data_IF_778746496665
#
_entry.id   IF_778746496665
#
_cell.length_a   1.000
_cell.length_b   1.000
_cell.length_c   1.000
_cell.angle_alpha   90.00
_cell.angle_beta   90.00
_cell.angle_gamma   90.00
#
_symmetry.space_group_name_H-M   'P 1'
#
loop_
_entity.id
_entity.type
_entity.pdbx_description
1 polymer ?
#
# COMPACT_ATOMS: atom_id res chain seq x y z
N UNK A 1 1.26 -23.98 13.65
CA UNK A 1 2.53 -24.56 12.84
C UNK A 1 2.14 -24.96 11.40
N UNK A 2 1.35 -26.45 11.40
CA UNK A 2 0.81 -27.15 10.15
C UNK A 2 0.35 -26.40 9.39
N UNK A 3 -0.34 -24.92 9.16
CA UNK A 3 -0.91 -23.93 8.28
C UNK A 3 -0.06 -22.85 7.77
N UNK A 4 1.23 -22.81 8.30
CA UNK A 4 2.17 -22.34 8.35
C UNK A 4 3.58 -22.62 7.30
N UNK A 5 3.68 -24.26 7.86
CA UNK A 5 4.28 -25.06 6.82
C UNK A 5 3.43 -25.36 5.73
N UNK A 6 2.39 -25.35 5.47
CA UNK A 6 1.82 -25.75 4.37
C UNK A 6 1.81 -24.61 3.29
N UNK A 7 1.80 -23.77 3.57
CA UNK A 7 2.02 -22.19 2.53
C UNK A 7 3.59 -21.93 2.16
N UNK A 8 4.22 -22.44 2.57
CA UNK A 8 5.75 -22.61 2.85
C UNK A 8 6.19 -23.69 1.88
N UNK A 9 5.53 -24.81 2.32
CA UNK A 9 5.65 -26.05 1.25
C UNK A 9 5.29 -26.15 -0.28
N UNK A 10 4.55 -25.19 -0.45
CA UNK A 10 3.84 -24.72 -1.93
C UNK A 10 5.12 -24.68 -3.06
N UNK A 11 4.89 -25.38 -4.23
CA UNK A 11 6.24 -25.49 -5.43
C UNK A 11 6.43 -23.92 -5.68
N UNK A 12 5.38 -22.91 -5.54
CA UNK A 12 5.60 -21.47 -6.29
C UNK A 12 6.49 -21.04 -4.47
N UNK A 13 6.17 -21.07 -3.21
CA UNK A 13 6.78 -20.75 -2.45
C UNK A 13 8.03 -20.90 -2.09
N UNK A 14 8.21 -22.18 -2.14
CA UNK A 14 9.88 -22.96 -2.16
C UNK A 14 10.45 -22.45 -3.53
N UNK A 15 9.92 -22.10 -4.83
CA UNK A 15 10.76 -21.63 -5.96
C UNK A 15 11.24 -19.94 -5.90
N UNK A 16 9.90 -18.99 -5.36
CA UNK A 16 10.15 -17.97 -4.91
C UNK A 16 11.82 -17.73 -4.01
N UNK A 17 11.56 -19.04 -2.89
CA UNK A 17 12.67 -18.55 -1.62
C UNK A 17 14.01 -19.27 -2.16
N UNK A 18 13.87 -20.27 -3.35
CA UNK A 18 15.45 -21.66 -2.75
C UNK A 18 15.81 -21.48 -4.55
N UNK A 19 15.32 -20.83 -5.51
CA UNK A 19 15.13 -20.39 -7.02
C UNK A 19 16.44 -20.04 -6.97
N UNK A 20 18.13 -19.63 -7.47
CA UNK A 20 19.01 -18.92 -7.54
C UNK A 20 18.43 -17.96 -9.15
N UNK A 21 17.18 -18.10 -9.67
CA UNK A 21 16.57 -17.11 -10.86
C UNK A 21 16.92 -15.67 -10.21
N UNK A 22 17.38 -14.73 -10.81
CA UNK A 22 17.25 -13.39 -10.60
C UNK A 22 15.39 -13.21 -10.98
N UNK A 23 14.38 -13.85 -11.75
CA UNK A 23 13.03 -13.82 -11.65
C UNK A 23 12.33 -14.42 -10.52
N UNK A 24 13.19 -14.75 -9.34
CA UNK A 24 12.38 -15.40 -8.30
C UNK A 24 11.91 -14.44 -7.47
N UNK A 25 12.72 -14.58 -5.71
CA UNK A 25 12.77 -13.63 -4.94
C UNK A 25 13.48 -12.12 -5.56
N UNK A 26 14.31 -11.85 -6.05
CA UNK A 26 14.91 -10.51 -6.52
C UNK A 26 13.67 -10.07 -7.38
N UNK A 27 13.38 -10.14 -8.38
CA UNK A 27 12.03 -9.55 -9.09
C UNK A 27 10.95 -9.32 -7.99
N UNK A 28 10.48 -10.37 -7.59
CA UNK A 28 9.26 -9.77 -6.54
C UNK A 28 9.41 -9.03 -5.53
N UNK A 29 10.67 -8.64 -4.74
CA UNK A 29 10.90 -7.42 -4.06
C UNK A 29 10.96 -6.40 -4.81
N UNK A 30 11.90 -6.39 -6.24
CA UNK A 30 11.69 -5.12 -6.83
C UNK A 30 10.45 -4.78 -7.25
N UNK A 31 10.18 -5.70 -7.97
CA UNK A 31 8.07 -5.60 -8.25
C UNK A 31 7.49 -5.08 -6.90
N UNK A 32 7.07 -5.67 -6.01
CA UNK A 32 7.00 -4.87 -4.60
C UNK A 32 7.03 -3.35 -4.45
N UNK A 33 8.78 -2.96 -4.42
CA UNK A 33 9.60 -1.67 -4.22
C UNK A 33 8.69 -0.91 -5.03
N UNK A 34 9.04 -1.31 -6.24
CA UNK A 34 8.65 0.00 -7.55
C UNK A 34 6.92 -0.04 -7.32
N UNK A 35 6.44 -1.02 -7.18
CA UNK A 35 4.75 -0.84 -7.14
C UNK A 35 4.50 0.00 -5.92
N UNK A 36 5.00 -0.13 -4.73
CA UNK A 36 4.97 0.29 -3.48
C UNK A 36 5.42 2.21 -3.70
N UNK A 37 6.48 2.48 -4.54
CA UNK A 37 6.93 3.79 -4.99
C UNK A 37 5.62 4.42 -5.87
N UNK A 38 4.97 3.43 -6.71
CA UNK A 38 3.87 4.00 -7.55
C UNK A 38 2.98 4.36 -6.79
N UNK A 39 2.57 3.58 -5.76
CA UNK A 39 0.61 3.48 -4.97
C UNK A 39 1.23 4.66 -4.57
N UNK A 40 2.25 4.54 -3.27
CA UNK A 40 2.04 5.46 -2.47
C UNK A 40 2.81 7.17 -2.93
N UNK A 41 3.62 6.97 -3.62
CA UNK A 41 3.46 8.18 -4.11
C UNK A 41 2.89 9.03 -5.19
N UNK A 42 1.90 8.24 -6.04
CA UNK A 42 0.60 9.05 -6.23
C UNK A 42 -0.73 9.23 -5.57
N UNK A 43 -0.90 8.47 -4.58
CA UNK A 43 -1.44 9.07 -2.83
C UNK A 43 -1.46 10.21 -2.85
N UNK A 44 0.18 10.01 -2.22
CA UNK A 44 0.93 11.07 -1.82
C UNK A 44 0.62 12.79 -2.49
N UNK A 45 0.59 12.78 -4.05
CA UNK A 45 1.03 13.79 -4.84
C UNK A 45 -0.61 14.47 -4.75
N UNK A 46 -1.51 13.42 -5.10
CA UNK A 46 -3.20 13.23 -4.56
C UNK A 46 -3.66 13.97 -3.91
N UNK A 47 -3.29 13.41 -2.03
CA UNK A 47 -3.43 14.00 -1.39
C UNK A 47 -2.75 16.06 -1.01
N UNK A 48 -1.50 15.81 -1.24
CA UNK A 48 -0.96 17.26 -1.12
C UNK A 48 -1.57 18.43 -2.54
N UNK A 49 -2.66 17.72 -3.66
CA UNK A 49 -2.98 18.69 -4.17
C UNK A 49 -4.03 19.27 -3.52
N UNK A 50 -4.96 18.14 -3.17
CA UNK A 50 -6.64 18.35 -2.29
C UNK A 50 -6.25 19.01 -1.56
N UNK A 51 -4.94 18.88 -0.68
CA UNK A 51 -4.77 20.27 0.27
C UNK A 51 -4.25 21.22 0.32
N UNK A 52 -3.64 21.12 -1.32
CA UNK A 52 -3.51 22.67 -1.87
C UNK A 52 -4.81 24.06 -1.26
N UNK A 53 -4.19 25.40 -0.92
CA UNK A 53 -5.24 26.12 -1.50
C UNK A 53 -5.77 27.06 -2.69
N UNK A 54 -5.09 26.73 -3.55
CA UNK A 54 -4.46 26.97 -5.09
C UNK A 54 -4.12 25.22 -5.62
N UNK A 55 -4.78 24.53 -6.20
CA UNK A 55 -4.96 23.69 -6.50
C UNK A 55 -4.46 24.13 -8.72
N UNK A 56 -3.55 23.81 -8.88
CA UNK A 56 -3.13 23.83 -10.29
C UNK A 56 -3.64 22.81 -11.41
N UNK A 57 -4.05 22.05 -10.88
CA UNK A 57 -4.79 20.90 -11.81
C UNK A 57 -5.87 20.74 -11.90
N UNK A 58 -6.91 20.67 -12.83
CA UNK A 58 -8.05 20.08 -12.50
C UNK A 58 -8.66 18.90 -11.86
N UNK A 59 -9.16 18.56 -11.34
CA UNK A 59 -10.03 17.59 -10.12
C UNK A 59 -10.45 16.21 -11.31
N UNK A 60 -10.74 16.56 -12.55
CA UNK A 60 -10.63 15.58 -13.47
C UNK A 60 -9.76 14.87 -13.94
N UNK A 61 -8.81 15.64 -14.37
CA UNK A 61 -7.34 14.93 -14.28
C UNK A 61 -6.56 14.13 -13.50
N UNK A 62 -7.19 14.15 -11.60
CA UNK A 62 -7.05 13.62 -10.78
C UNK A 62 -7.24 12.31 -11.28
N UNK A 63 -8.55 12.01 -11.20
CA UNK A 63 -9.66 10.92 -11.54
C UNK A 63 -8.75 9.91 -12.31
N UNK A 64 -7.92 10.22 -13.50
CA UNK A 64 -7.18 9.51 -14.57
C UNK A 64 -5.92 8.58 -13.45
N UNK A 65 -5.95 9.25 -12.24
CA UNK A 65 -4.63 8.37 -11.75
C UNK A 65 -4.71 7.53 -10.41
N UNK A 66 -6.06 7.28 -10.82
CA UNK A 66 -6.26 6.33 -9.56
C UNK A 66 -6.44 4.99 -10.44
N UNK A 67 -6.33 5.11 -11.57
CA UNK A 67 -5.91 3.94 -12.68
C UNK A 67 -4.82 3.00 -12.47
N UNK A 68 -4.02 3.94 -12.42
CA UNK A 68 -2.86 3.46 -11.93
C UNK A 68 -1.93 3.14 -10.66
N UNK A 69 -2.64 3.89 -9.67
CA UNK A 69 -2.57 3.49 -7.92
C UNK A 69 -3.67 2.04 -7.89
N UNK A 70 -5.17 2.06 -8.65
CA UNK A 70 -5.09 0.62 -8.56
C UNK A 70 -4.29 -0.26 -9.28
N UNK A 71 -3.88 -0.16 -10.44
CA UNK A 71 -2.62 -1.32 -10.75
C UNK A 71 -1.82 -1.44 -10.19
N UNK A 72 -0.91 -0.28 -9.15
CA UNK A 72 0.37 -0.51 -8.68
C UNK A 72 0.13 -1.32 -7.16
N UNK A 73 -1.41 -1.50 -6.47
CA UNK A 73 -2.15 -1.83 -5.63
C UNK A 73 -2.05 -3.23 -6.14
N UNK A 74 -2.82 -3.68 -6.74
CA UNK A 74 -2.96 -5.58 -7.50
C UNK A 74 -1.30 -5.98 -7.83
N UNK A 75 -0.44 -5.16 -8.53
CA UNK A 75 1.30 -5.35 -8.51
C UNK A 75 1.56 -5.85 -7.23
N UNK A 76 1.20 -4.53 -6.14
CA UNK A 76 1.94 -5.20 -4.63
C UNK A 76 1.32 -6.18 -3.74
N UNK A 77 -0.13 -6.45 -3.95
CA UNK A 77 -0.75 -7.16 -3.33
C UNK A 77 0.09 -9.03 -3.81
N UNK A 78 -0.16 -8.82 -5.41
CA UNK A 78 0.41 -10.06 -5.94
C UNK A 78 2.39 -10.45 -5.30
N UNK A 79 2.87 -9.38 -5.82
CA UNK A 79 4.48 -9.99 -4.93
C UNK A 79 4.40 -9.88 -3.70
N UNK A 80 3.52 -9.10 -2.45
CA UNK A 80 3.46 -9.13 -1.52
C UNK A 80 3.39 -10.83 -0.82
N UNK A 81 2.06 -11.42 -1.55
CA UNK A 81 1.39 -12.36 -1.02
C UNK A 81 2.50 -13.52 -1.49
N UNK A 82 3.47 -13.35 -2.77
CA UNK A 82 4.28 -14.24 -2.97
C UNK A 82 5.81 -14.48 -2.47
N UNK A 83 6.42 -13.22 -1.20
CA UNK A 83 6.66 -12.81 -0.53
C UNK A 83 6.68 -13.18 0.71
N UNK A 84 5.18 -13.36 1.20
CA UNK A 84 4.68 -13.56 2.15
C UNK A 84 4.83 -15.02 2.53
N UNK A 85 4.07 -15.91 1.22
CA UNK A 85 4.40 -17.33 1.08
C UNK A 85 5.67 -18.28 1.11
N UNK A 86 6.78 -17.27 0.89
CA UNK A 86 7.93 -17.42 0.71
C UNK A 86 8.43 -17.35 2.28
N UNK A 87 7.69 -16.81 3.01
CA UNK A 87 9.15 -16.31 4.83
C UNK A 87 7.68 -16.63 5.26
N UNK A 88 6.43 -17.82 5.38
CA UNK A 88 5.52 -16.87 5.54
C UNK A 88 5.16 -17.24 7.29
N UNK A 89 6.31 -18.33 8.20
CA UNK A 89 6.89 -18.66 9.60
C UNK A 89 7.35 -17.60 10.31
N UNK A 90 8.44 -16.78 9.07
CA UNK A 90 9.09 -15.61 9.50
C UNK A 90 8.32 -14.26 9.99
N UNK A 91 7.25 -14.11 9.35
CA UNK A 91 6.04 -12.85 9.12
C UNK A 91 5.08 -12.75 9.65
N UNK A 92 4.60 -13.75 9.95
CA UNK A 92 3.18 -14.12 10.47
C UNK A 92 3.53 -14.33 12.09
N UNK A 93 5.04 -14.45 12.41
CA UNK A 93 5.01 -14.29 13.78
C UNK A 93 5.00 -12.68 14.37
N UNK A 94 5.30 -12.21 13.68
CA UNK A 94 5.82 -10.81 14.13
C UNK A 94 4.26 -9.60 13.85
N UNK A 95 3.61 -9.08 15.34
CA UNK A 95 3.30 -8.31 15.39
C UNK A 95 2.83 -6.83 14.59
N UNK A 96 4.14 -6.54 14.59
CA UNK A 96 3.93 -5.31 13.40
C UNK A 96 4.30 -5.56 11.71
N UNK A 97 3.90 -7.21 11.56
CA UNK A 97 3.14 -7.49 10.33
C UNK A 97 1.57 -6.82 10.01
N UNK A 98 1.25 -7.91 11.23
CA UNK A 98 -0.45 -7.16 11.02
C UNK A 98 -0.69 -5.59 11.48
N UNK A 99 0.11 -4.71 12.06
CA UNK A 99 0.25 -3.71 12.24
C UNK A 99 0.63 -2.94 10.46
N UNK A 100 1.29 -3.52 9.85
CA UNK A 100 1.36 -3.45 8.15
C UNK A 100 0.22 -3.09 7.42
N UNK A 101 -0.29 -4.57 7.55
CA UNK A 101 -1.58 -4.73 6.77
C UNK A 101 -2.89 -4.35 7.09
N UNK A 102 -2.76 -4.26 8.61
CA UNK A 102 -4.62 -3.32 8.87
C UNK A 102 -4.08 -1.49 8.60
N UNK A 103 -2.97 -0.90 8.36
CA UNK A 103 -2.53 0.07 8.25
C UNK A 103 -2.79 0.12 6.17
N UNK A 104 -2.61 -0.92 5.96
CA UNK A 104 -2.56 -0.81 4.38
C UNK A 104 -4.08 -0.95 4.11
N UNK A 105 -5.10 -2.13 4.76
CA UNK A 105 -6.57 -1.91 4.25
C UNK A 105 -6.90 -0.71 4.60
N UNK A 106 -6.85 0.05 5.45
CA UNK A 106 -7.26 1.18 6.32
C UNK A 106 -7.04 2.21 5.08
N UNK A 107 -5.77 2.65 4.56
CA UNK A 107 -5.32 3.24 3.52
C UNK A 107 -6.36 3.29 2.27
N UNK A 108 -6.20 1.64 1.62
CA UNK A 108 -7.10 1.44 0.54
C UNK A 108 -8.31 1.87 0.93
N UNK A 109 -9.29 1.55 2.00
CA UNK A 109 -10.82 2.65 2.30
C UNK A 109 -10.27 3.86 2.14
N UNK A 110 -9.19 4.37 2.77
CA UNK A 110 -9.20 6.16 2.64
C UNK A 110 -9.33 6.22 1.30
N UNK A 111 -8.65 5.48 0.48
CA UNK A 111 -8.03 6.23 -0.90
C UNK A 111 -10.45 5.71 -2.16
N UNK A 112 -10.56 4.47 -1.58
CA UNK A 112 -11.96 4.32 -1.85
C UNK A 112 -12.71 5.78 -1.83
N UNK A 113 -12.80 6.19 -0.49
CA UNK A 113 -13.86 7.21 -0.13
C UNK A 113 -13.12 8.69 -0.78
N UNK A 114 -11.91 8.85 -0.97
CA UNK A 114 -11.33 9.90 -1.59
C UNK A 114 -11.30 9.70 -3.10
N UNK A 115 -11.32 8.31 -3.53
CA UNK A 115 -11.80 8.55 -5.26
C UNK A 115 -13.00 9.16 -5.35
N UNK A 116 -13.79 8.60 -4.49
CA UNK A 116 -15.63 9.04 -4.87
C UNK A 116 -15.82 10.56 -4.37
N UNK A 117 -14.80 11.00 -3.49
CA UNK A 117 -15.27 12.09 -2.89
C UNK A 117 -14.54 13.08 -4.44
N UNK A 118 -13.84 13.09 -5.08
CA UNK A 118 -13.02 14.01 -6.11
C UNK A 118 -14.09 13.43 -7.21
N UNK A 119 -14.35 12.45 -7.05
CA UNK A 119 -15.44 11.88 -8.67
C UNK A 119 -16.79 12.96 -8.02
N UNK A 120 -17.71 12.76 -6.65
CA UNK A 120 -18.63 13.92 -6.60
C UNK A 120 -18.14 15.26 -6.86
N UNK A 121 -17.46 16.07 -6.91
CA UNK A 121 -16.75 17.42 -7.00
C UNK A 121 -16.31 17.72 -8.00
N UNK A 122 -16.13 16.54 -8.61
CA UNK A 122 -16.68 16.74 -10.17
C UNK A 122 -17.77 16.79 -11.18
N UNK A 123 -18.52 16.80 -10.50
CA UNK A 123 -19.97 16.27 -11.20
C UNK A 123 -20.71 17.33 -10.33
N UNK A 124 -20.54 17.33 -9.43
CA UNK A 124 -21.74 18.23 -8.30
C UNK A 124 -20.81 19.45 -7.68
N UNK A 125 -20.87 20.76 -8.07
CA UNK A 125 -19.95 21.77 -7.56
C UNK A 125 -20.57 22.95 -6.39
N UNK A 126 -21.05 21.30 -5.31
CA UNK A 126 -21.67 22.19 -3.88
C UNK A 126 -20.10 22.42 -2.93
N UNK A 127 -19.37 23.21 -2.93
CA UNK A 127 -18.17 23.61 -2.86
C UNK A 127 -17.36 23.57 -1.37
N UNK A 128 -18.18 23.63 -0.42
CA UNK A 128 -16.86 23.86 0.88
C UNK A 128 -17.53 22.88 1.80
N UNK A 129 -18.77 21.85 2.06
CA UNK A 129 -18.52 21.12 3.00
C UNK A 129 -17.66 19.49 2.29
N UNK A 130 -17.74 19.64 1.02
CA UNK A 130 -17.24 18.62 0.32
C UNK A 130 -15.54 18.37 0.37
N UNK A 131 -15.30 20.15 0.06
CA UNK A 131 -13.56 20.29 0.20
C UNK A 131 -12.99 19.85 1.53
N UNK A 132 -13.92 20.17 2.62
CA UNK A 132 -12.94 19.96 4.17
C UNK A 132 -12.89 18.58 3.86
N UNK A 133 -14.08 18.13 4.00
CA UNK A 133 -14.23 16.56 3.94
C UNK A 133 -12.74 15.62 3.31
N UNK A 134 -12.41 16.33 1.79
CA UNK A 134 -11.58 15.65 1.09
C UNK A 134 -10.25 16.04 1.34
N UNK A 135 -10.19 17.25 2.19
CA UNK A 135 -8.60 17.59 3.11
C UNK A 135 -8.56 16.10 3.98
N UNK A 136 -9.63 16.23 5.01
CA UNK A 136 -9.48 15.25 6.10
C UNK A 136 -9.21 13.91 5.79
N UNK A 137 -9.79 13.27 4.47
CA UNK A 137 -9.28 12.53 3.67
C UNK A 137 -8.18 11.76 3.34
N UNK A 138 -7.43 13.27 3.13
CA UNK A 138 -6.29 13.47 2.52
C UNK A 138 -5.46 13.16 3.60
N UNK A 139 -5.29 13.91 5.14
CA UNK A 139 -4.59 13.96 5.83
C UNK A 139 -4.31 12.26 6.40
N UNK A 140 -5.64 11.35 6.76
CA UNK A 140 -6.04 10.12 7.18
C UNK A 140 -5.15 9.72 5.65
N UNK A 141 -4.95 9.34 4.40
CA UNK A 141 -4.50 8.50 3.69
C UNK A 141 -2.81 9.08 3.69
N UNK A 142 -2.54 9.94 4.10
CA UNK A 142 -0.76 9.80 4.38
C UNK A 142 -0.79 9.46 5.23
N UNK A 143 -1.00 9.46 6.46
CA UNK A 143 -0.89 9.15 7.91
C UNK A 143 -1.05 7.72 8.06
N UNK A 144 -2.15 7.04 7.46
CA UNK A 144 -2.35 5.39 7.32
C UNK A 144 -1.08 4.93 6.10
N UNK A 145 -0.94 5.92 5.03
CA UNK A 145 0.53 5.01 4.52
C UNK A 145 1.90 5.28 5.10
N UNK A 146 1.71 6.02 5.42
CA UNK A 146 3.45 6.97 6.75
C UNK A 146 3.28 5.30 7.93
N UNK A 147 2.39 5.17 8.70
CA UNK A 147 2.35 4.09 9.21
C UNK A 147 2.42 2.77 8.54
N UNK A 148 1.77 2.06 7.46
CA UNK A 148 2.37 1.32 7.00
C UNK A 148 3.35 0.79 6.51
N UNK A 149 4.41 2.00 5.61
CA UNK A 149 5.33 1.69 5.23
C UNK A 149 6.58 1.86 6.45
N UNK A 150 6.52 2.63 7.70
CA UNK A 150 7.30 2.55 8.52
C UNK A 150 7.15 1.03 9.28
N UNK A 151 5.71 0.40 9.65
CA UNK A 151 5.51 -0.91 10.14
C UNK A 151 6.40 -2.05 8.97
N UNK A 152 6.15 -1.62 7.79
CA UNK A 152 6.71 -2.70 6.73
C UNK A 152 8.41 -2.38 6.62
N UNK A 153 8.88 -1.61 7.10
CA UNK A 153 10.57 -1.51 7.21
C UNK A 153 10.37 -2.07 8.70
N UNK A 154 9.94 -1.95 9.41
CA UNK A 154 10.68 -2.63 10.83
C UNK A 154 10.30 -4.40 10.82
N UNK A 155 9.60 -4.75 9.58
CA UNK A 155 9.74 -6.29 9.24
C UNK A 155 10.62 -6.92 9.08
N UNK A 156 11.68 -5.87 8.66
CA UNK A 156 13.12 -6.54 8.15
C UNK A 156 14.49 -6.19 9.70
N UNK A 157 13.63 -5.58 10.86
CA UNK A 157 14.66 -6.10 11.98
C UNK A 157 13.99 -6.11 13.41
N UNK A 158 13.39 -7.30 13.34
CA UNK A 158 12.88 -7.88 14.47
C UNK A 158 13.95 -8.15 15.63
N UNK A 159 14.87 -7.86 15.55
CA UNK A 159 16.03 -7.91 16.43
C UNK A 159 15.39 -6.37 17.54
N UNK A 160 15.50 -5.66 16.56
CA UNK A 160 15.49 -4.08 17.30
C UNK A 160 13.94 -3.71 17.90
N UNK A 161 13.08 -4.52 17.84
CA UNK A 161 11.33 -4.61 18.51
C UNK A 161 11.46 -5.32 19.28
N UNK A 162 12.01 -6.74 19.45
CA UNK A 162 12.13 -7.96 20.88
C UNK A 162 13.51 -8.03 21.40
N UNK A 163 14.45 -6.79 21.43
CA UNK A 163 15.54 -6.75 22.02
C UNK A 163 15.84 -7.91 23.06
N UNK A 164 17.17 -8.43 22.85
CA UNK A 164 17.26 -9.93 23.93
C UNK A 164 16.58 -10.91 24.31
#
# INVERSE_FOLDING_TARGET
>A
MEVLNFLESTAVATWVRESLSLWAFPTMIALHAIGMAVLVGLNVAICLLLLSSKPRAPMASVLTFFRFIWLALAVNVVSGTLLLMANATELLVLPVFYIKILFVILSVIVLLKLQQGVATEVNYADADLSQKKLRILSVMCLATWMIALVAGRLTAYPMLLFGH
#
